data_IF_175189511024
#
_entry.id   IF_175189511024
#
_cell.length_a   1.000
_cell.length_b   1.000
_cell.length_c   1.000
_cell.angle_alpha   90.00
_cell.angle_beta   90.00
_cell.angle_gamma   90.00
#
_symmetry.space_group_name_H-M   'P 1'
#
loop_
_entity.id
_entity.type
_entity.pdbx_description
1 polymer ?
#
# COMPACT_ATOMS: atom_id res chain seq x y z
N UNK A 1 5.21 8.73 8.92
CA UNK A 1 3.55 9.52 8.13
C UNK A 1 2.77 10.49 9.38
N UNK A 2 2.71 11.37 9.31
CA UNK A 2 1.53 12.21 9.94
C UNK A 2 0.28 12.23 9.49
N UNK A 3 -0.66 11.51 10.24
CA UNK A 3 -1.65 11.15 9.57
C UNK A 3 -2.77 12.20 10.33
N UNK A 4 -4.16 12.92 9.24
CA UNK A 4 -4.41 13.61 9.93
C UNK A 4 -5.97 13.41 10.74
N UNK A 5 -5.80 14.13 11.86
CA UNK A 5 -6.89 13.85 13.27
C UNK A 5 -8.07 12.80 12.86
N UNK A 6 -8.42 13.65 11.56
CA UNK A 6 -10.29 12.73 11.23
C UNK A 6 -9.47 11.23 10.67
N UNK A 7 -8.87 11.18 10.29
CA UNK A 7 -8.53 10.01 9.58
C UNK A 7 -7.67 9.00 10.79
N UNK A 8 -6.75 9.46 11.58
CA UNK A 8 -6.78 8.88 12.51
C UNK A 8 -7.41 8.36 13.74
N UNK A 9 -8.59 8.67 14.17
CA UNK A 9 -9.46 8.68 14.55
C UNK A 9 -10.36 7.71 14.16
N UNK A 10 -10.94 6.93 12.82
CA UNK A 10 -11.63 6.25 12.62
C UNK A 10 -10.69 5.12 12.22
N UNK A 11 -9.44 5.37 11.94
CA UNK A 11 -8.09 4.52 11.68
C UNK A 11 -8.63 3.27 13.09
N UNK A 12 -8.18 4.15 14.43
CA UNK A 12 -7.94 3.49 15.99
C UNK A 12 -9.15 3.24 16.12
N UNK A 13 -10.32 3.27 15.75
CA UNK A 13 -11.66 3.46 16.12
C UNK A 13 -11.83 1.97 15.39
N UNK A 14 -11.90 1.89 14.05
CA UNK A 14 -11.91 0.27 13.44
C UNK A 14 -11.02 -0.58 13.90
N UNK A 15 -9.62 -0.26 14.12
CA UNK A 15 -7.90 -0.96 14.29
C UNK A 15 -9.04 -1.72 15.90
N UNK A 16 -9.15 -1.04 16.81
CA UNK A 16 -9.76 -1.93 18.08
C UNK A 16 -10.85 -2.12 18.29
N UNK A 17 -11.76 -2.20 16.97
CA UNK A 17 -12.76 -3.17 17.12
C UNK A 17 -12.37 -4.77 17.30
N UNK A 18 -11.11 -5.02 16.07
CA UNK A 18 -11.35 -6.56 15.08
C UNK A 18 -9.46 -6.70 15.44
N UNK A 19 -9.59 -8.36 15.68
CA UNK A 19 -8.19 -8.90 15.85
C UNK A 19 -7.42 -8.74 14.65
N UNK A 20 -8.34 -8.30 13.25
CA UNK A 20 -7.29 -8.25 11.88
C UNK A 20 -6.70 -9.68 12.12
N UNK A 21 -7.25 -10.79 12.06
CA UNK A 21 -6.94 -12.24 12.04
C UNK A 21 -7.38 -13.16 11.12
N UNK A 22 -8.54 -12.84 10.18
CA UNK A 22 -9.03 -13.40 9.04
C UNK A 22 -8.92 -12.07 8.27
N UNK A 23 -9.19 -13.19 7.21
CA UNK A 23 -9.38 -12.00 5.60
C UNK A 23 -10.77 -11.61 5.47
N UNK A 24 -12.20 -11.57 6.13
CA UNK A 24 -13.33 -11.18 6.54
C UNK A 24 -12.66 -9.80 7.45
N UNK A 25 -12.19 -10.02 8.90
CA UNK A 25 -11.78 -9.12 9.89
C UNK A 25 -11.12 -8.05 9.31
N UNK A 26 -10.16 -8.05 8.22
CA UNK A 26 -9.61 -7.14 7.12
C UNK A 26 -10.09 -6.37 6.70
N UNK A 27 -10.84 -7.62 5.60
CA UNK A 27 -11.74 -6.75 4.46
C UNK A 27 -12.64 -5.53 5.52
N UNK A 28 -13.19 -5.80 6.56
CA UNK A 28 -14.11 -5.25 7.40
C UNK A 28 -13.49 -4.03 7.69
N UNK A 29 -12.45 -4.01 8.29
CA UNK A 29 -11.51 -3.22 8.47
C UNK A 29 -11.41 -2.14 7.64
N UNK A 30 -10.87 -2.54 6.19
CA UNK A 30 -10.32 -1.66 5.15
C UNK A 30 -12.11 -0.64 4.74
N UNK A 31 -12.90 -1.55 4.35
CA UNK A 31 -14.22 -0.54 3.95
C UNK A 31 -15.18 0.21 5.06
N UNK A 32 -14.70 -0.65 6.31
CA UNK A 32 -15.37 0.52 7.06
C UNK A 32 -14.88 2.27 7.49
N UNK A 33 -13.30 1.99 7.37
CA UNK A 33 -12.27 3.08 7.24
C UNK A 33 -13.17 3.85 5.79
N UNK A 34 -13.36 3.54 4.85
CA UNK A 34 -13.97 4.04 3.64
C UNK A 34 -15.26 4.73 3.51
N UNK A 35 -15.94 4.03 4.01
CA UNK A 35 -17.44 4.24 4.68
C UNK A 35 -17.40 5.18 5.46
N UNK A 36 -16.91 5.42 6.47
CA UNK A 36 -16.72 6.40 7.70
C UNK A 36 -15.97 7.26 6.95
N UNK A 37 -14.78 7.81 6.32
CA UNK A 37 -14.56 8.87 6.10
C UNK A 37 -15.51 9.82 4.86
N UNK A 38 -15.83 8.50 3.85
CA UNK A 38 -16.84 9.50 3.27
C UNK A 38 -18.01 10.01 3.85
N UNK A 39 -18.66 9.70 4.97
CA UNK A 39 -19.40 10.29 5.54
C UNK A 39 -19.45 11.51 6.52
N UNK A 40 -18.50 10.94 6.82
CA UNK A 40 -17.90 12.06 7.95
C UNK A 40 -17.79 13.76 7.41
N UNK A 41 -16.65 13.45 6.46
CA UNK A 41 -16.56 14.13 4.98
C UNK A 41 -17.68 14.72 4.40
N UNK A 42 -18.67 14.02 4.05
CA UNK A 42 -20.14 14.28 3.45
C UNK A 42 -19.91 14.50 1.80
N UNK A 43 -18.74 12.81 1.46
CA UNK A 43 -18.30 13.37 0.19
C UNK A 43 -19.14 12.61 -0.85
N UNK A 44 -19.67 13.55 -1.98
CA UNK A 44 -20.43 13.03 -2.96
C UNK A 44 -20.21 12.96 -4.46
N UNK A 45 -18.90 13.77 -4.20
CA UNK A 45 -18.09 13.20 -5.85
C UNK A 45 -17.48 12.54 -5.62
N UNK A 46 -16.99 11.52 -7.14
CA UNK A 46 -16.17 10.72 -7.73
C UNK A 46 -14.82 10.95 -7.56
N UNK A 47 -14.28 12.32 -7.88
CA UNK A 47 -12.86 12.67 -7.57
C UNK A 47 -12.28 12.76 -5.84
N UNK A 48 -13.39 13.52 -5.46
CA UNK A 48 -13.13 13.84 -3.74
C UNK A 48 -13.30 12.39 -3.04
N UNK A 49 -13.88 11.64 -3.79
CA UNK A 49 -13.77 10.23 -2.96
C UNK A 49 -12.90 9.52 -3.45
N UNK A 50 -12.92 8.95 -4.23
CA UNK A 50 -10.82 8.73 -5.06
C UNK A 50 -10.09 9.06 -3.99
N UNK A 51 -9.46 10.34 -4.60
CA UNK A 51 -8.42 11.31 -3.86
C UNK A 51 -8.84 10.73 -2.06
N UNK A 52 -9.79 10.87 -1.17
CA UNK A 52 -10.01 10.38 0.11
C UNK A 52 -9.86 9.07 0.95
N UNK A 53 -10.21 8.71 0.10
CA UNK A 53 -10.15 7.10 -0.47
C UNK A 53 -8.88 6.29 -0.09
N UNK A 54 -7.91 6.57 -1.05
CA UNK A 54 -6.80 6.71 -1.39
C UNK A 54 -6.14 6.99 -0.58
N UNK A 55 -6.22 7.93 -0.07
CA UNK A 55 -5.30 8.69 1.50
C UNK A 55 -5.98 7.64 2.47
N UNK A 56 -7.41 7.36 2.92
CA UNK A 56 -7.44 6.41 3.78
C UNK A 56 -6.54 5.00 3.74
N UNK A 57 -6.68 4.37 2.52
CA UNK A 57 -6.28 3.50 2.53
C UNK A 57 -4.60 3.17 2.93
N UNK A 58 -3.80 4.22 2.66
CA UNK A 58 -2.69 4.45 2.62
C UNK A 58 -2.26 4.59 4.01
N UNK A 59 -2.94 5.00 4.63
CA UNK A 59 -2.98 6.06 6.19
C UNK A 59 -3.19 4.53 7.10
N UNK A 60 -4.24 4.01 6.72
CA UNK A 60 -4.60 2.51 7.35
C UNK A 60 -3.58 1.27 7.26
N UNK A 61 -2.85 1.34 5.99
CA UNK A 61 -2.03 0.44 5.78
C UNK A 61 -0.76 0.36 6.74
N UNK A 62 -0.51 1.78 6.41
CA UNK A 62 0.75 2.21 7.48
C UNK A 62 0.48 2.21 9.00
N UNK A 63 -0.91 2.35 9.38
CA UNK A 63 -1.40 1.74 10.59
C UNK A 63 -1.37 0.18 10.91
N UNK A 64 -1.57 -0.04 10.27
CA UNK A 64 -1.78 -1.69 10.33
C UNK A 64 -0.33 -2.48 10.35
N UNK A 65 0.26 -1.85 9.77
CA UNK A 65 1.91 -2.35 9.55
C UNK A 65 2.77 -1.91 10.71
N UNK A 66 3.08 -0.75 10.78
CA UNK A 66 3.55 -0.48 12.60
C UNK A 66 2.83 -1.21 13.41
N UNK A 67 1.57 -1.09 13.99
CA UNK A 67 0.92 -1.64 15.05
C UNK A 67 0.79 -3.30 15.05
N UNK A 68 0.11 -3.94 13.83
CA UNK A 68 0.43 -5.10 13.82
C UNK A 68 1.46 -5.79 13.58
N UNK A 69 2.56 -5.73 13.22
CA UNK A 69 4.02 -6.80 12.14
C UNK A 69 4.95 -5.54 13.18
N UNK A 70 4.82 -4.49 13.67
CA UNK A 70 5.90 -3.85 14.28
C UNK A 70 7.22 -3.39 13.55
N UNK A 71 6.95 -2.72 12.16
CA UNK A 71 7.80 -2.90 11.45
C UNK A 71 8.07 -1.18 11.47
N UNK A 72 9.41 -0.58 11.12
CA UNK A 72 9.21 0.56 11.00
C UNK A 72 9.38 1.14 9.57
N UNK A 73 7.91 1.48 9.56
CA UNK A 73 7.26 2.00 7.57
C UNK A 73 7.60 3.49 8.20
N UNK A 74 8.20 4.36 7.03
CA UNK A 74 7.98 5.68 6.57
C UNK A 74 7.50 5.84 5.52
N UNK A 75 6.89 7.18 4.96
CA UNK A 75 6.06 7.44 3.85
C UNK A 75 7.37 8.72 2.80
N UNK A 76 6.72 8.31 1.97
CA UNK A 76 7.74 9.44 1.13
C UNK A 76 9.52 8.97 1.08
N UNK A 77 9.67 7.77 0.65
CA UNK A 77 11.14 7.24 0.46
C UNK A 77 11.71 7.53 -0.84
N UNK A 78 12.72 8.84 -0.66
CA UNK A 78 13.22 9.48 -2.07
C UNK A 78 14.05 8.41 -2.65
N UNK A 79 13.65 8.60 -3.98
CA UNK A 79 14.97 7.62 -5.17
C UNK A 79 15.75 8.89 -6.02
N UNK A 80 16.76 9.15 -5.14
CA UNK A 80 17.14 10.56 -6.02
C UNK A 80 18.11 10.12 -7.38
N UNK A 81 18.25 8.78 -7.39
CA UNK A 81 19.03 8.17 -8.54
C UNK A 81 17.76 7.66 -9.41
N UNK A 82 16.79 7.89 -9.11
CA UNK A 82 15.68 7.42 -10.51
C UNK A 82 15.69 8.83 -11.30
N UNK A 83 15.64 8.12 -12.92
CA UNK A 83 15.57 9.08 -13.85
C UNK A 83 14.88 10.36 -14.16
N UNK A 84 14.03 10.69 -12.86
CA UNK A 84 13.31 11.96 -12.71
C UNK A 84 14.29 13.21 -12.52
N UNK A 85 14.17 14.19 -13.08
CA UNK A 85 14.90 15.82 -12.86
C UNK A 85 14.16 16.23 -11.06
N UNK A 86 13.45 15.71 -10.84
CA UNK A 86 13.06 15.63 -9.58
C UNK A 86 13.11 14.62 -8.19
N UNK A 87 14.03 13.46 -8.60
CA UNK A 87 13.77 12.48 -7.62
C UNK A 87 12.48 11.63 -8.41
N UNK A 88 12.69 10.90 -7.78
CA UNK A 88 11.33 9.49 -7.52
C UNK A 88 10.87 9.54 -6.06
N UNK A 89 9.83 9.24 -5.92
CA UNK A 89 9.32 9.17 -4.49
C UNK A 89 8.77 7.74 -4.36
N UNK A 90 8.87 6.69 -3.03
CA UNK A 90 8.00 5.79 -2.86
C UNK A 90 6.82 5.99 -1.40
N UNK A 91 5.87 5.55 -2.19
CA UNK A 91 4.58 5.36 -1.14
C UNK A 91 4.88 5.60 0.22
N UNK A 92 5.70 4.27 0.14
CA UNK A 92 6.74 4.02 1.89
C UNK A 92 7.86 3.09 1.38
N UNK A 93 8.16 2.95 2.65
CA UNK A 93 9.51 2.11 2.72
C UNK A 93 9.49 1.37 4.07
N UNK A 94 10.01 0.44 4.16
CA UNK A 94 10.55 -0.47 6.07
C UNK A 94 11.99 -0.54 6.18
N UNK A 95 12.08 0.59 7.21
CA UNK A 95 13.65 0.26 7.58
C UNK A 95 13.87 -0.83 8.69
N UNK A 96 14.79 -1.19 9.02
CA UNK A 96 15.68 -1.50 9.85
C UNK A 96 15.33 -1.32 11.16
N UNK A 97 14.60 -1.98 12.37
CA UNK A 97 14.65 -1.14 13.34
C UNK A 97 15.07 -0.66 13.77
N UNK A 98 14.92 0.56 15.10
CA UNK A 98 15.99 1.35 15.53
C UNK A 98 17.35 1.60 14.96
N UNK A 99 17.40 1.86 13.97
CA UNK A 99 18.33 2.30 12.72
C UNK A 99 17.90 3.51 12.10
N UNK A 100 18.91 4.42 11.95
CA UNK A 100 18.80 5.67 10.87
C UNK A 100 17.92 5.27 9.88
N UNK A 101 16.86 6.20 9.35
CA UNK A 101 16.21 6.05 8.31
C UNK A 101 17.33 6.91 6.79
N UNK A 102 18.10 5.71 6.69
CA UNK A 102 19.21 6.25 5.37
C UNK A 102 19.33 4.72 4.40
N UNK A 103 19.66 5.05 3.41
CA UNK A 103 19.17 3.97 2.26
C UNK A 103 19.92 2.48 2.55
N UNK A 104 20.80 2.07 3.45
CA UNK A 104 21.89 1.16 4.27
C UNK A 104 20.78 0.36 4.81
N UNK A 105 19.68 1.05 5.26
CA UNK A 105 19.05 0.12 6.78
C UNK A 105 18.03 -0.16 5.90
N UNK A 106 17.45 0.32 4.42
CA UNK A 106 15.94 0.09 3.43
C UNK A 106 16.31 -1.24 3.54
N UNK A 107 14.97 -2.36 3.60
CA UNK A 107 14.69 -3.28 3.54
C UNK A 107 13.52 -3.26 2.39
N UNK A 108 12.78 -2.71 2.22
CA UNK A 108 11.63 -3.14 0.92
C UNK A 108 11.07 -1.76 0.28
N UNK A 109 11.33 -1.30 -0.90
CA UNK A 109 10.04 -0.51 -1.57
C UNK A 109 8.74 -1.05 -1.62
N UNK A 110 7.59 -0.13 -1.51
CA UNK A 110 6.07 -0.09 -1.49
C UNK A 110 5.38 0.95 -1.89
N UNK A 111 4.76 0.43 -3.32
CA UNK A 111 4.10 1.66 -3.54
C UNK A 111 2.37 0.93 -3.46
N UNK A 112 1.64 1.60 -3.06
CA UNK A 112 0.09 1.47 -2.93
C UNK A 112 -0.75 2.30 -3.40
N UNK A 113 -1.66 0.98 -3.20
CA UNK A 113 -3.05 1.59 -4.28
C UNK A 113 -4.35 0.88 -4.23
N UNK A 114 -4.99 1.68 -3.22
CA UNK A 114 -6.05 1.26 -2.45
C UNK A 114 -6.83 1.85 -3.42
N UNK A 115 -8.70 1.27 -3.49
CA UNK A 115 -9.69 1.80 -3.43
C UNK A 115 -10.76 1.44 -2.68
N UNK A 116 -11.88 2.21 -2.22
CA UNK A 116 -13.02 1.69 -2.13
C UNK A 116 -13.59 1.12 -3.05
N UNK A 117 -14.33 -0.52 -2.61
CA UNK A 117 -14.56 -1.44 -3.68
C UNK A 117 -16.01 -1.28 -4.75
N UNK A 118 -16.77 0.09 -3.51
CA UNK A 118 -18.05 0.04 -3.98
C UNK A 118 -17.91 1.03 -5.10
N UNK A 119 -16.67 1.23 -5.67
CA UNK A 119 -16.65 2.43 -6.77
C UNK A 119 -16.42 1.01 -7.72
N UNK A 120 -17.63 1.38 -8.40
CA UNK A 120 -18.04 0.38 -9.59
C UNK A 120 -17.40 0.02 -10.97
N UNK A 121 -16.28 1.41 -11.07
CA UNK A 121 -16.09 1.45 -12.49
C UNK A 121 -14.36 1.22 -12.52
N UNK A 122 -13.57 2.02 -11.61
CA UNK A 122 -12.25 2.67 -11.41
C UNK A 122 -11.97 2.54 -9.99
N UNK A 123 -12.01 1.19 -9.69
CA UNK A 123 -11.29 0.74 -8.21
C UNK A 123 -9.80 0.34 -8.77
N UNK A 124 -8.98 1.17 -8.09
CA UNK A 124 -7.69 0.67 -7.72
C UNK A 124 -6.59 -0.10 -8.88
N UNK A 125 -6.13 -1.39 -8.58
CA UNK A 125 -5.48 -1.89 -9.52
C UNK A 125 -6.84 -2.74 -10.75
N UNK A 126 -7.88 -2.57 -10.77
CA UNK A 126 -8.69 -2.83 -12.06
C UNK A 126 -8.59 -1.85 -12.97
N UNK A 127 -7.59 -0.79 -12.94
CA UNK A 127 -7.55 -0.04 -14.20
C UNK A 127 -5.58 -0.27 -14.47
N UNK A 128 -5.41 -0.33 -15.84
CA UNK A 128 -4.32 -0.50 -16.52
C UNK A 128 -3.53 0.66 -15.68
N UNK A 129 -3.67 1.82 -16.09
CA UNK A 129 -2.70 3.33 -15.93
C UNK A 129 -2.34 3.40 -14.86
N UNK A 130 -3.22 2.55 -13.49
CA UNK A 130 -2.65 2.39 -12.00
C UNK A 130 -1.73 1.11 -11.94
N UNK A 131 -1.57 -0.10 -12.77
CA UNK A 131 -0.70 -1.12 -13.08
C UNK A 131 0.60 -0.33 -13.34
N UNK A 132 0.46 0.17 -14.79
CA UNK A 132 1.33 0.82 -15.46
C UNK A 132 2.30 2.02 -14.61
N UNK A 133 1.86 2.68 -13.96
CA UNK A 133 2.45 3.52 -12.53
C UNK A 133 2.89 2.88 -11.78
N UNK A 134 2.56 1.77 -10.89
CA UNK A 134 3.41 0.55 -10.03
C UNK A 134 4.23 0.06 -10.81
N UNK A 135 4.26 -0.23 -12.18
CA UNK A 135 5.78 -1.19 -12.52
C UNK A 135 6.77 -0.40 -12.75
N UNK A 136 6.14 0.77 -13.22
CA UNK A 136 7.12 2.05 -13.25
C UNK A 136 7.92 2.72 -11.68
N UNK A 137 7.31 2.41 -10.92
CA UNK A 137 7.91 2.75 -9.63
C UNK A 137 8.61 1.69 -9.40
N UNK A 138 8.46 0.10 -9.54
CA UNK A 138 9.17 -0.75 -9.42
C UNK A 138 10.40 -0.73 -10.77
N UNK A 139 10.20 -0.48 -11.25
CA UNK A 139 11.40 -0.36 -11.92
C UNK A 139 12.58 1.15 -11.55
N UNK A 140 11.93 1.92 -11.32
CA UNK A 140 12.84 2.89 -10.49
C UNK A 140 13.60 2.37 -9.34
N UNK A 141 12.78 1.87 -8.67
CA UNK A 141 13.05 1.06 -6.80
C UNK A 141 14.40 0.28 -7.49
N UNK A 142 13.83 -0.72 -8.39
CA UNK A 142 14.90 -2.11 -9.11
C UNK A 142 16.34 -1.24 -9.67
N UNK A 143 16.09 -0.08 -10.44
CA UNK A 143 17.83 0.06 -10.79
C UNK A 143 18.46 1.21 -9.82
N UNK A 144 18.01 1.44 -8.64
CA UNK A 144 18.69 1.71 -7.54
C UNK A 144 19.22 0.31 -6.55
N UNK A 145 17.97 -0.24 -5.81
CA UNK A 145 18.14 -1.15 -4.87
C UNK A 145 17.87 -2.82 -5.71
N UNK A 146 18.26 -3.31 -6.45
CA UNK A 146 18.35 -4.29 -7.41
C UNK A 146 17.90 -5.69 -6.76
N UNK A 147 18.66 -5.84 -5.36
CA UNK A 147 18.15 -6.85 -4.58
C UNK A 147 17.18 -6.82 -3.66
N UNK A 148 16.61 -5.76 -3.19
CA UNK A 148 15.87 -5.28 -2.11
C UNK A 148 14.64 -5.85 -2.74
N UNK A 149 13.40 -5.87 -2.29
CA UNK A 149 12.01 -6.74 -2.14
C UNK A 149 11.37 -5.56 -2.77
N UNK A 150 10.40 -5.22 -3.71
CA UNK A 150 9.83 -4.26 -4.26
C UNK A 150 8.02 -5.29 -3.99
N UNK A 151 7.09 -4.10 -3.20
CA UNK A 151 5.74 -4.82 -3.32
C UNK A 151 4.94 -3.76 -4.21
N UNK A 152 3.81 -3.82 -4.15
CA UNK A 152 2.20 -3.13 -4.71
C UNK A 152 1.37 -4.11 -3.29
N UNK A 153 0.58 -2.98 -2.83
CA UNK A 153 -0.44 -3.28 -2.13
C UNK A 153 -1.16 -2.58 -2.38
N UNK A 154 -2.62 -3.89 -1.80
CA UNK A 154 -3.61 -3.61 -2.43
C UNK A 154 -4.83 -4.07 -1.95
N UNK A 155 -5.95 -3.51 -2.37
CA UNK A 155 -7.49 -3.99 -1.45
C UNK A 155 -8.03 -4.53 -2.63
N UNK A 156 -7.79 -4.35 -3.88
CA UNK A 156 -8.46 -4.87 -4.92
C UNK A 156 -7.57 -5.46 -6.23
N UNK A 157 -7.63 -6.94 -6.07
CA UNK A 157 -6.74 -7.69 -7.21
C UNK A 157 -7.38 -7.80 -8.39
N UNK A 158 -7.09 -7.39 -9.46
CA UNK A 158 -7.12 -7.87 -11.07
C UNK A 158 -7.72 -9.55 -11.45
N UNK A 159 -9.03 -9.43 -11.42
CA UNK A 159 -8.94 -11.19 -11.84
C UNK A 159 -8.69 -11.51 -13.33
N UNK A 160 -8.95 -10.40 -13.92
CA UNK A 160 -9.14 -11.08 -15.69
C UNK A 160 -8.48 -9.52 -16.54
N UNK A 161 -8.82 -9.57 -17.75
CA UNK A 161 -8.21 -8.09 -18.87
C UNK A 161 -7.11 -8.15 -18.25
N UNK A 162 -6.90 -6.75 -19.09
CA UNK A 162 -5.29 -6.09 -19.67
C UNK A 162 -4.33 -5.86 -17.90
N UNK A 163 -5.28 -5.56 -16.81
CA UNK A 163 -5.04 -5.20 -15.79
C UNK A 163 -3.89 -6.38 -15.03
N UNK A 164 -5.28 -7.57 -14.95
CA UNK A 164 -4.03 -8.77 -14.86
C UNK A 164 -3.12 -9.31 -15.70
N UNK A 165 -3.80 -9.23 -17.09
CA UNK A 165 -2.54 -9.89 -17.59
C UNK A 165 -1.00 -8.69 -17.41
N UNK A 166 -1.10 -7.79 -16.93
CA UNK A 166 0.11 -6.81 -16.56
C UNK A 166 0.58 -7.51 -15.42
N UNK A 167 -0.47 -7.27 -14.10
CA UNK A 167 0.07 -8.05 -12.99
C UNK A 167 0.68 -8.83 -13.15
N UNK A 168 0.40 -10.36 -13.91
CA UNK A 168 0.96 -11.52 -14.10
C UNK A 168 2.40 -11.86 -14.25
N UNK A 169 2.56 -10.48 -15.61
CA UNK A 169 3.88 -10.23 -16.28
C UNK A 169 4.85 -9.91 -15.32
N UNK A 170 4.50 -9.23 -14.50
CA UNK A 170 5.32 -8.04 -13.98
C UNK A 170 5.51 -8.73 -12.00
N UNK A 171 5.12 -9.80 -11.70
CA UNK A 171 5.10 -10.35 -10.74
C UNK A 171 5.96 -11.52 -10.65
N UNK A 172 7.32 -11.48 -9.72
CA UNK A 172 8.31 -12.13 -9.92
C UNK A 172 9.41 -11.99 -10.60
N UNK A 173 9.35 -10.80 -11.59
CA UNK A 173 10.15 -10.25 -12.65
C UNK A 173 10.64 -8.61 -11.75
N UNK A 174 10.11 -7.69 -12.09
CA UNK A 174 10.29 -6.59 -11.50
C UNK A 174 9.47 -6.85 -10.22
N UNK A 175 8.20 -6.80 -10.12
CA UNK A 175 7.91 -6.96 -8.57
C UNK A 175 7.96 -8.16 -8.11
N UNK A 176 8.65 -8.01 -6.89
CA UNK A 176 8.46 -9.29 -6.06
C UNK A 176 6.95 -9.99 -5.56
N UNK A 177 6.07 -9.04 -5.12
CA UNK A 177 4.25 -9.42 -4.82
C UNK A 177 3.77 -8.20 -5.09
N UNK A 178 2.66 -8.42 -5.71
CA UNK A 178 0.91 -7.75 -5.12
C UNK A 178 0.45 -8.14 -4.04
N UNK A 179 0.72 -7.82 -3.12
CA UNK A 179 -0.22 -7.86 -1.78
C UNK A 179 -1.40 -7.60 -1.62
N UNK A 180 -2.28 -8.44 -1.42
CA UNK A 180 -3.71 -8.12 -1.31
C UNK A 180 -3.74 -8.05 0.43
N UNK A 181 -3.77 -7.08 1.23
CA UNK A 181 -4.28 -5.90 2.40
C UNK A 181 -4.60 -6.93 3.00
N UNK A 182 -6.56 -6.77 2.83
CA UNK A 182 -7.50 -7.80 2.76
C UNK A 182 -7.38 -9.42 2.93
N UNK A 183 -6.64 -9.58 2.40
CA UNK A 183 -6.44 -11.39 2.49
C UNK A 183 -5.02 -11.01 3.79
N UNK A 184 -5.32 -12.21 4.87
CA UNK A 184 -4.48 -12.50 5.73
C UNK A 184 -2.98 -13.21 5.10
N UNK A 185 -3.59 -14.20 4.28
CA UNK A 185 -2.13 -15.55 4.00
C UNK A 185 -1.07 -14.43 2.99
N UNK A 186 -2.28 -13.40 2.53
CA UNK A 186 -1.02 -12.10 1.87
C UNK A 186 -0.01 -11.03 2.22
N UNK A 187 -1.30 -11.07 3.69
CA UNK A 187 -0.29 -9.98 4.38
C UNK A 187 0.66 -10.57 5.44
N UNK A 188 0.41 -11.70 6.26
CA UNK A 188 1.66 -12.53 6.63
C UNK A 188 2.68 -13.23 5.78
N UNK A 189 3.10 -13.78 4.40
CA UNK A 189 3.65 -13.74 3.38
C UNK A 189 4.73 -12.11 3.42
N UNK A 190 3.78 -11.53 3.16
CA UNK A 190 4.53 -10.22 2.56
C UNK A 190 5.39 -9.87 4.19
N UNK A 191 4.64 -10.29 5.80
CA UNK A 191 5.78 -9.36 7.07
C UNK A 191 6.47 -10.49 7.09
N UNK A 192 6.44 -11.82 6.62
CA UNK A 192 7.68 -13.28 6.81
C UNK A 192 8.80 -12.86 5.69
N UNK A 193 8.93 -12.59 4.61
CA UNK A 193 9.38 -11.74 3.94
C UNK A 193 10.47 -10.46 3.85
N UNK A 194 9.83 -9.38 4.47
CA UNK A 194 10.00 -8.43 5.15
C UNK A 194 11.32 -8.90 6.17
N UNK A 195 10.91 -9.79 7.48
CA UNK A 195 11.86 -10.07 8.21
C UNK A 195 12.66 -11.21 8.22
N UNK A 196 13.11 -11.24 6.48
CA UNK A 196 14.08 -11.98 6.00
C UNK A 196 15.19 -11.33 6.08
N UNK A 197 14.83 -10.25 6.07
CA UNK A 197 15.89 -9.09 4.96
C UNK A 197 16.17 -8.55 6.26
N UNK A 198 15.68 -7.68 7.85
CA UNK A 198 16.15 -7.30 9.10
C UNK A 198 17.83 -8.28 9.65
#
# INVERSE_FOLDING_TARGET
MNIPPTFLSIIQKQYSSSKLSTTRELTDFFNSCFREIIRVLNITDYQTRAAKTGNMFEYAFWYLVKHKFNFDITDKVSLPKACLCSGGELDFGIFKKDKPHIEKNLLCGIEAKGSDPNSSTRAGLKRTDTIKKGISSAYQFKRIYQKLPFFIVTNVIPVSGNAKCMMDLAEGDIIDKFVDVTNIEDLKGFAKKIKQFQ
#
